data_IF_303268782362
#
_entry.id   IF_303268782362
#
_cell.length_a   1.000
_cell.length_b   1.000
_cell.length_c   1.000
_cell.angle_alpha   90.00
_cell.angle_beta   90.00
_cell.angle_gamma   90.00
#
_symmetry.space_group_name_H-M   'P 1'
#
loop_
_entity.id
_entity.type
_entity.pdbx_description
1 polymer ?
#
# COMPACT_ATOMS: atom_id res chain seq x y z
N UNK A 1 9.61 -1.59 -27.25
CA UNK A 1 8.54 -1.42 -26.13
C UNK A 1 8.98 -2.15 -25.05
N UNK A 2 9.84 -3.36 -24.62
CA UNK A 2 9.81 -3.72 -23.55
C UNK A 2 11.05 -2.99 -22.34
N UNK A 3 12.20 -3.00 -23.36
CA UNK A 3 13.23 -1.87 -23.25
C UNK A 3 13.14 -0.47 -22.64
N UNK A 4 12.25 0.10 -23.19
CA UNK A 4 11.52 1.79 -22.57
C UNK A 4 10.68 1.42 -21.31
N UNK A 5 9.53 0.41 -21.34
CA UNK A 5 9.52 -0.08 -20.46
C UNK A 5 10.23 -0.31 -19.40
N UNK A 6 11.00 -1.10 -19.13
CA UNK A 6 11.84 -1.74 -17.86
C UNK A 6 12.64 -0.13 -17.30
N UNK A 7 13.14 0.31 -18.63
CA UNK A 7 13.44 1.72 -18.03
C UNK A 7 13.20 2.62 -17.35
N UNK A 8 11.55 2.80 -17.79
CA UNK A 8 10.94 4.01 -16.69
C UNK A 8 10.68 3.13 -15.88
N UNK A 9 10.21 2.00 -15.73
CA UNK A 9 9.79 1.50 -14.66
C UNK A 9 10.86 1.22 -13.41
N UNK A 10 12.13 1.16 -14.00
CA UNK A 10 13.05 1.60 -12.61
C UNK A 10 13.18 2.53 -12.23
N UNK A 11 13.13 3.45 -12.76
CA UNK A 11 13.10 5.05 -12.66
C UNK A 11 11.87 5.23 -11.55
N UNK A 12 10.83 4.42 -12.05
CA UNK A 12 10.03 4.76 -11.10
C UNK A 12 9.68 4.18 -9.84
N UNK A 13 10.54 2.63 -9.82
CA UNK A 13 10.99 2.20 -8.60
C UNK A 13 12.12 2.75 -7.56
N UNK A 14 12.84 3.59 -8.29
CA UNK A 14 13.75 3.95 -7.85
C UNK A 14 13.55 5.20 -7.20
N UNK A 15 12.68 6.22 -8.06
CA UNK A 15 11.90 7.36 -7.16
C UNK A 15 11.10 6.85 -5.86
N UNK A 16 10.37 5.98 -6.17
CA UNK A 16 9.69 5.02 -4.95
C UNK A 16 10.89 5.10 -3.41
N UNK A 17 11.73 4.24 -3.53
CA UNK A 17 12.85 4.40 -3.04
C UNK A 17 13.18 5.53 -1.87
N UNK A 18 13.77 6.45 -2.82
CA UNK A 18 14.43 7.73 -2.61
C UNK A 18 13.34 8.99 -2.12
N UNK A 19 12.05 8.94 -2.41
CA UNK A 19 11.05 9.46 -1.76
C UNK A 19 10.44 9.10 -0.68
N UNK A 20 9.97 7.65 -0.53
CA UNK A 20 9.42 7.30 0.65
C UNK A 20 10.43 6.15 1.58
N UNK A 21 11.32 6.35 1.46
CA UNK A 21 12.28 5.63 2.24
C UNK A 21 11.71 5.83 3.92
N UNK A 22 11.54 7.62 4.39
CA UNK A 22 11.53 7.56 5.85
C UNK A 22 9.79 7.31 6.20
N UNK A 23 9.09 7.47 5.20
CA UNK A 23 7.67 6.36 5.28
C UNK A 23 7.77 5.03 5.09
N UNK A 24 8.43 4.62 4.54
CA UNK A 24 8.52 2.81 4.65
C UNK A 24 8.95 2.34 5.94
N UNK A 25 9.32 2.90 6.47
CA UNK A 25 9.98 2.81 7.93
C UNK A 25 9.21 3.40 8.96
N UNK A 26 8.40 4.37 8.52
CA UNK A 26 7.56 4.63 9.79
C UNK A 26 5.95 3.70 9.27
N UNK A 27 5.66 3.37 8.18
CA UNK A 27 4.92 2.38 8.12
C UNK A 27 5.06 1.01 8.95
N UNK A 28 6.16 1.03 8.17
CA UNK A 28 6.52 -0.79 8.74
C UNK A 28 7.04 -1.03 10.16
N UNK A 29 7.46 0.27 10.84
CA UNK A 29 7.22 0.25 12.15
C UNK A 29 5.50 0.28 12.70
N UNK A 30 4.73 1.31 12.32
CA UNK A 30 3.41 1.29 12.64
C UNK A 30 2.63 0.13 12.37
N UNK A 31 3.32 -1.20 11.77
CA UNK A 31 2.53 -2.10 10.90
C UNK A 31 3.31 -3.27 12.07
N UNK A 32 4.17 -3.13 12.37
CA UNK A 32 5.06 -3.93 13.14
C UNK A 32 4.30 -4.29 14.45
N UNK A 33 3.77 -2.89 15.19
CA UNK A 33 3.11 -2.96 16.73
C UNK A 33 2.23 -3.64 16.56
N UNK A 34 1.48 -3.61 15.86
CA UNK A 34 0.16 -4.75 15.96
C UNK A 34 0.72 -5.84 16.33
N UNK A 35 1.40 -6.40 15.33
CA UNK A 35 1.94 -7.84 15.51
C UNK A 35 2.43 -8.23 16.29
N UNK A 36 3.43 -7.35 17.12
CA UNK A 36 4.30 -7.58 18.65
C UNK A 36 2.80 -7.55 19.44
N UNK A 37 1.97 -6.76 19.50
CA UNK A 37 0.87 -6.46 20.17
C UNK A 37 -0.27 -7.68 20.00
N UNK A 38 0.00 -8.83 19.10
CA UNK A 38 -0.63 -9.72 19.01
C UNK A 38 -1.80 -9.48 17.76
N UNK A 39 -2.22 -8.29 17.43
CA UNK A 39 -3.06 -7.78 16.52
C UNK A 39 -2.91 -8.08 15.21
N UNK A 40 -3.50 -7.76 14.86
CA UNK A 40 -3.64 -7.98 12.86
C UNK A 40 -3.55 -6.96 12.43
N UNK A 41 -2.04 -6.91 11.13
CA UNK A 41 -1.98 -6.59 10.04
C UNK A 41 -3.45 -6.72 8.47
N UNK A 42 -4.44 -5.92 8.70
CA UNK A 42 -5.67 -5.81 7.78
C UNK A 42 -5.10 -5.25 6.34
N UNK A 43 -4.98 -6.57 5.45
CA UNK A 43 -4.49 -5.74 4.31
C UNK A 43 -5.95 -5.92 3.15
N UNK A 44 -5.42 -4.78 2.56
CA UNK A 44 -7.13 -4.78 1.54
C UNK A 44 -6.57 -4.11 0.27
N UNK A 45 -6.24 -4.61 -0.89
CA UNK A 45 -6.47 -4.12 -2.45
C UNK A 45 -7.85 -3.91 -2.76
N UNK A 46 -7.60 -2.45 -3.28
CA UNK A 46 -9.16 -2.24 -4.33
C UNK A 46 -8.99 -1.96 -5.47
N UNK A 47 -9.69 -2.34 -6.39
CA UNK A 47 -9.71 -2.50 -7.73
C UNK A 47 -8.62 -3.60 -8.23
N UNK A 48 -7.77 -3.00 -9.25
CA UNK A 48 -6.55 -3.37 -9.48
C UNK A 48 -5.34 -4.35 -8.29
N UNK A 49 -5.74 -3.33 -7.66
CA UNK A 49 -4.61 -3.66 -6.56
C UNK A 49 -5.03 -4.63 -5.18
N UNK A 50 -6.50 -5.64 -5.35
CA UNK A 50 -6.96 -6.81 -5.29
C UNK A 50 -5.82 -7.56 -5.15
N UNK A 51 -4.95 -7.94 -6.57
CA UNK A 51 -3.68 -8.41 -6.71
C UNK A 51 -2.43 -8.78 -5.73
N UNK A 52 -2.52 -7.77 -5.20
CA UNK A 52 -1.60 -7.68 -4.07
C UNK A 52 -1.63 -8.50 -2.84
N UNK A 53 -3.49 -8.76 -2.26
CA UNK A 53 -3.64 -9.93 -0.94
C UNK A 53 -3.03 -10.76 -1.77
N UNK A 54 -3.29 -11.70 -3.33
CA UNK A 54 -2.64 -13.11 -3.20
C UNK A 54 -0.99 -12.96 -2.56
N UNK A 55 -0.29 -11.79 -3.09
CA UNK A 55 1.29 -12.16 -2.32
C UNK A 55 0.63 -11.84 -1.07
N UNK A 56 0.24 -11.23 -0.16
CA UNK A 56 0.04 -11.09 1.09
C UNK A 56 -0.31 -12.03 2.14
N UNK A 57 -1.26 -13.39 1.71
CA UNK A 57 -1.93 -14.18 1.95
C UNK A 57 -1.66 -15.71 1.45
N UNK A 58 -1.12 -15.36 0.10
CA UNK A 58 -0.85 -16.50 -0.03
C UNK A 58 0.52 -16.78 -1.21
N UNK A 59 1.20 -15.80 -0.92
CA UNK A 59 2.48 -15.58 -2.07
C UNK A 59 3.48 -16.60 -1.26
N UNK A 60 4.35 -16.71 -2.06
CA UNK A 60 5.98 -17.71 -1.45
C UNK A 60 6.45 -17.03 0.18
N UNK A 61 6.00 -15.97 0.01
CA UNK A 61 6.62 -15.21 2.11
C UNK A 61 4.94 -14.11 2.05
N UNK A 62 4.19 -14.80 2.33
CA UNK A 62 3.08 -13.60 3.37
C UNK A 62 3.83 -13.04 4.19
N UNK A 63 2.88 -11.50 4.88
CA UNK A 63 3.20 -10.81 5.65
C UNK A 63 2.82 -11.76 6.66
N UNK A 64 3.79 -11.18 7.74
CA UNK A 64 3.52 -12.03 8.86
C UNK A 64 2.06 -11.23 9.67
N UNK A 65 1.34 -11.49 10.29
CA UNK A 65 0.14 -10.93 11.06
C UNK A 65 -1.01 -10.62 10.13
N UNK A 66 -0.53 -10.75 8.68
CA UNK A 66 -1.88 -10.60 7.88
C UNK A 66 -3.32 -10.97 7.80
N UNK A 67 -4.07 -10.38 8.00
CA UNK A 67 -5.15 -10.69 8.01
C UNK A 67 -6.22 -10.13 6.84
N UNK A 68 -6.93 -10.68 6.14
CA UNK A 68 -8.23 -10.25 5.25
C UNK A 68 -9.12 -8.80 6.15
N UNK A 69 -8.99 -8.20 5.48
CA UNK A 69 -10.38 -6.68 6.22
C UNK A 69 -11.33 -7.15 5.89
N UNK A 70 -12.06 -7.14 7.31
CA UNK A 70 -13.12 -7.87 7.55
C UNK A 70 -14.54 -7.09 6.97
N UNK A 71 -15.31 -8.04 6.34
CA UNK A 71 -16.54 -7.64 6.30
C UNK A 71 -17.68 -7.49 7.26
N UNK A 72 -17.65 -7.89 8.34
CA UNK A 72 -17.72 -8.09 9.44
C UNK A 72 -17.28 -8.28 11.05
N UNK A 73 -17.32 -7.66 11.78
CA UNK A 73 -16.67 -7.63 13.21
C UNK A 73 -16.66 -6.86 13.53
N UNK A 74 -15.49 -6.38 14.84
CA UNK A 74 -15.32 -4.65 15.81
C UNK A 74 -13.50 -5.41 15.45
N UNK A 75 -13.32 -4.58 14.78
CA UNK A 75 -11.73 -3.98 14.84
C UNK A 75 -11.71 -3.52 16.24
N UNK A 76 -10.07 -4.44 16.52
CA UNK A 76 -9.66 -4.20 18.07
C UNK A 76 -8.33 -2.98 18.10
N UNK A 77 -8.33 -1.99 18.93
CA UNK A 77 -7.24 -0.94 19.07
C UNK A 77 -5.48 -1.58 18.77
N UNK A 78 -5.65 -3.01 19.05
CA UNK A 78 -4.12 -3.30 18.66
C UNK A 78 -4.00 -3.77 17.17
N UNK A 79 -5.39 -3.52 16.68
CA UNK A 79 -4.95 -3.92 14.74
C UNK A 79 -4.89 -2.96 14.25
N UNK A 80 -3.85 -2.77 12.78
CA UNK A 80 -3.69 -1.78 11.84
C UNK A 80 -4.27 -2.06 10.23
N UNK A 81 -4.77 -1.12 9.46
CA UNK A 81 -5.33 -1.44 8.27
C UNK A 81 -4.09 -0.87 7.61
N UNK A 82 -3.55 -1.73 5.98
CA UNK A 82 -2.80 -1.75 5.41
C UNK A 82 -3.48 -1.42 4.19
N UNK A 83 -3.61 -0.46 2.93
CA UNK A 83 -4.76 -0.63 2.05
C UNK A 83 -3.77 0.06 1.14
N UNK A 84 -4.44 -0.78 -0.45
CA UNK A 84 -3.97 -0.54 -1.38
C UNK A 84 -5.15 0.58 -2.21
N UNK A 85 -4.57 0.76 -2.90
CA UNK A 85 -5.65 1.20 -3.96
C UNK A 85 -5.01 1.84 -5.74
N UNK A 86 -5.49 2.10 -6.56
CA UNK A 86 -4.90 3.06 -7.76
C UNK A 86 -5.49 4.84 -7.64
N UNK A 87 -5.95 5.22 -6.15
CA UNK A 87 -6.07 6.50 -5.69
C UNK A 87 -6.59 6.46 -4.21
N UNK A 88 -5.86 7.19 -3.74
CA UNK A 88 -6.72 7.74 -2.40
C UNK A 88 -7.61 7.99 -2.11
N UNK A 89 -8.44 8.69 -3.41
CA UNK A 89 -9.88 9.26 -3.41
C UNK A 89 -10.83 7.99 -3.73
N UNK A 90 -10.52 7.09 -3.99
CA UNK A 90 -10.97 5.95 -4.32
C UNK A 90 -12.33 5.22 -3.25
N UNK A 91 -13.39 5.35 -3.49
CA UNK A 91 -14.30 4.77 -2.06
C UNK A 91 -14.02 3.57 -1.42
N UNK A 92 -13.84 3.05 -2.09
CA UNK A 92 -13.27 1.94 -0.97
C UNK A 92 -12.16 2.17 0.25
N UNK A 93 -11.40 2.56 -0.22
CA UNK A 93 -10.72 3.44 0.39
C UNK A 93 -11.13 4.19 1.77
N UNK A 94 -12.02 5.23 1.52
CA UNK A 94 -12.79 6.08 2.04
C UNK A 94 -13.41 5.24 3.05
N UNK A 95 -14.36 4.43 2.73
CA UNK A 95 -15.05 3.33 3.64
C UNK A 95 -14.41 3.00 4.75
N UNK A 96 -13.19 2.35 4.43
CA UNK A 96 -12.05 1.33 5.23
C UNK A 96 -11.59 2.44 6.19
N UNK A 97 -11.09 3.81 5.44
CA UNK A 97 -10.40 4.44 6.37
C UNK A 97 -11.50 5.14 7.49
N UNK A 98 -13.22 5.13 7.18
CA UNK A 98 -13.53 5.59 8.03
C UNK A 98 -14.32 4.42 8.78
N UNK A 99 -13.79 3.36 8.66
CA UNK A 99 -14.37 1.96 9.45
C UNK A 99 -12.74 2.22 10.56
N UNK A 100 -11.92 2.57 9.89
CA UNK A 100 -10.58 2.51 10.63
C UNK A 100 -10.70 3.16 11.80
N UNK A 101 -11.24 4.68 11.40
CA UNK A 101 -11.28 5.69 12.63
C UNK A 101 -12.66 5.46 13.70
N UNK A 102 -13.25 4.93 13.03
CA UNK A 102 -14.68 4.74 13.74
C UNK A 102 -14.39 3.40 15.32
N UNK A 103 -13.23 2.31 14.87
CA UNK A 103 -12.39 1.87 15.82
C UNK A 103 -11.30 2.25 16.57
N UNK A 104 -10.90 3.39 15.83
CA UNK A 104 -9.60 3.71 16.38
C UNK A 104 -8.40 2.93 16.51
N UNK A 105 -8.11 2.92 15.28
CA UNK A 105 -7.14 1.74 14.65
C UNK A 105 -6.48 2.75 13.70
N UNK A 106 -5.33 2.70 13.65
CA UNK A 106 -4.67 3.72 12.64
C UNK A 106 -3.95 2.73 11.17
N UNK A 107 -4.16 3.48 10.16
CA UNK A 107 -4.19 3.18 8.77
C UNK A 107 -3.21 3.77 7.96
N UNK A 108 -2.69 2.67 7.13
CA UNK A 108 -1.92 2.88 6.38
C UNK A 108 -2.10 2.70 5.05
N UNK A 109 -1.99 3.31 3.77
CA UNK A 109 -2.48 4.09 2.62
C UNK A 109 -1.60 3.79 1.20
N UNK A 110 -1.25 3.32 0.52
CA UNK A 110 -0.62 2.94 -0.49
C UNK A 110 -1.42 3.52 -1.96
N UNK A 111 -1.04 4.37 -2.52
CA UNK A 111 -1.91 4.91 -3.95
C UNK A 111 -0.99 5.45 -4.78
N UNK A 112 -1.48 6.11 -5.98
CA UNK A 112 -1.09 6.91 -6.55
C UNK A 112 -1.60 8.68 -5.78
N UNK A 113 -0.71 9.56 -5.78
CA UNK A 113 -1.31 10.88 -5.18
C UNK A 113 -1.42 11.66 -6.98
N UNK A 114 -2.84 11.32 -6.99
CA UNK A 114 -3.39 11.85 -7.96
C UNK A 114 -4.09 13.56 -7.74
N UNK A 115 -3.71 14.40 -8.28
CA UNK A 115 -4.11 15.72 -7.66
C UNK A 115 -5.47 15.78 -8.54
N UNK A 116 -6.95 16.09 -7.81
CA UNK A 116 -7.77 16.18 -7.88
C UNK A 116 -8.96 16.28 -6.43
N UNK A 117 -9.55 17.41 -6.42
CA UNK A 117 -10.48 17.66 -5.58
C UNK A 117 -10.62 17.54 -4.31
N UNK A 118 -10.00 18.21 -3.12
CA UNK A 118 -10.47 19.12 -2.75
C UNK A 118 -11.89 18.81 -1.49
N UNK A 119 -12.24 17.59 -1.46
CA UNK A 119 -13.29 17.26 -0.09
C UNK A 119 -12.68 16.46 0.65
N UNK A 120 -13.02 17.58 2.25
CA UNK A 120 -12.77 16.71 3.65
C UNK A 120 -12.33 15.36 3.73
N UNK A 121 -11.72 14.74 3.75
CA UNK A 121 -11.80 13.60 3.96
C UNK A 121 -10.91 13.08 4.97
N UNK A 122 -11.28 11.78 5.99
CA UNK A 122 -10.60 11.73 6.87
C UNK A 122 -9.03 10.95 6.50
N UNK A 123 -7.84 11.75 6.94
CA UNK A 123 -6.36 11.65 6.31
C UNK A 123 -5.97 10.46 6.71
N UNK A 124 -5.49 9.30 5.90
CA UNK A 124 -4.73 8.16 6.64
C UNK A 124 -3.96 8.40 7.74
N UNK A 125 -3.43 7.56 8.86
CA UNK A 125 -2.57 7.78 9.27
C UNK A 125 -0.86 8.64 8.87
N UNK A 126 -0.81 7.06 7.63
CA UNK A 126 0.22 7.61 6.83
C UNK A 126 -0.09 7.02 5.51
N UNK A 127 0.80 7.51 4.51
CA UNK A 127 0.56 7.63 3.32
C UNK A 127 1.60 7.51 2.27
N UNK A 128 1.77 6.36 1.45
CA UNK A 128 3.17 5.93 1.06
C UNK A 128 2.47 6.67 -0.64
N UNK A 129 3.16 7.26 -1.63
CA UNK A 129 2.60 7.32 -2.47
C UNK A 129 3.45 7.03 -3.47
N UNK A 130 2.80 5.78 -4.59
CA UNK A 130 3.50 4.93 -5.78
C UNK A 130 4.01 6.24 -6.54
N UNK A 131 3.84 8.01 -6.96
CA UNK A 131 4.34 8.20 -8.25
C UNK A 131 3.95 8.00 -9.43
N UNK A 132 2.76 7.40 -9.39
CA UNK A 132 2.16 6.48 -10.65
C UNK A 132 1.54 7.25 -11.44
N UNK A 133 1.66 7.92 -12.75
CA UNK A 133 1.38 8.87 -13.12
C UNK A 133 0.29 8.62 -14.16
N UNK A 134 0.40 7.16 -14.75
CA UNK A 134 -0.18 6.40 -16.22
C UNK A 134 0.69 5.33 -16.50
N UNK A 135 0.02 5.23 -18.07
CA UNK A 135 1.42 3.83 -18.92
C UNK A 135 2.47 5.02 -18.63
N UNK A 136 3.54 3.72 -19.25
CA UNK A 136 4.85 4.26 -19.19
C UNK A 136 5.66 4.17 -20.44
N UNK A 137 4.95 3.96 -21.65
CA UNK A 137 5.63 3.82 -22.62
C UNK A 137 4.71 4.75 -23.69
N UNK A 138 4.90 5.22 -24.43
CA UNK A 138 4.12 6.02 -25.45
C UNK A 138 3.75 5.20 -26.80
N UNK A 139 2.87 5.01 -27.18
CA UNK A 139 2.35 4.62 -28.20
C UNK A 139 2.37 5.53 -29.99
N UNK A 140 2.35 5.28 -30.97
CA UNK A 140 2.22 5.77 -31.87
C UNK A 140 1.09 6.96 -32.38
N UNK A 141 0.20 6.85 -31.11
CA UNK A 141 -0.92 7.97 -31.26
C UNK A 141 -0.55 8.89 -30.32
N UNK A 142 0.26 8.99 -29.50
CA UNK A 142 0.85 9.21 -28.21
C UNK A 142 0.15 9.11 -27.18
N UNK A 143 -0.92 7.94 -26.97
CA UNK A 143 -1.27 7.76 -25.77
C UNK A 143 -0.07 6.61 -24.92
N UNK A 144 -0.41 6.86 -23.58
CA UNK A 144 0.83 5.85 -22.57
C UNK A 144 -0.07 4.54 -22.38
N UNK A 145 0.80 3.70 -22.43
CA UNK A 145 0.54 1.76 -22.07
C UNK A 145 1.53 1.79 -21.29
N UNK A 146 0.91 0.02 -21.05
CA UNK A 146 1.92 -0.12 -19.75
C UNK A 146 1.79 0.25 -18.54
N UNK A 147 0.50 0.46 -17.99
CA UNK A 147 0.87 0.78 -16.34
C UNK A 147 1.18 0.15 -15.42
N UNK A 148 1.81 0.58 -14.47
CA UNK A 148 2.65 0.11 -13.77
C UNK A 148 2.21 -0.17 -12.13
N UNK A 149 1.19 0.46 -12.13
CA UNK A 149 0.44 0.30 -10.71
C UNK A 149 0.40 -0.98 -9.32
N UNK A 150 -0.17 -1.45 -10.43
CA UNK A 150 0.01 -2.82 -9.62
C UNK A 150 1.85 -3.40 -9.33
N UNK A 151 2.57 -3.54 -10.24
CA UNK A 151 3.99 -3.64 -9.54
C UNK A 151 4.79 -2.80 -8.87
N UNK A 152 4.23 -1.36 -9.00
CA UNK A 152 4.65 -0.02 -7.82
C UNK A 152 4.27 -0.31 -6.33
N UNK A 153 2.53 -0.91 -6.25
CA UNK A 153 2.40 -1.52 -5.46
C UNK A 153 2.91 -2.69 -4.37
N UNK A 154 3.63 -3.90 -5.56
CA UNK A 154 3.89 -4.89 -5.43
C UNK A 154 5.35 -4.31 -4.45
N UNK A 155 6.05 -3.48 -5.10
CA UNK A 155 7.59 -3.39 -4.53
C UNK A 155 6.98 -2.54 -3.19
N UNK A 156 5.66 -1.55 -3.02
CA UNK A 156 6.14 -1.05 -1.36
C UNK A 156 5.46 -2.18 -0.67
N UNK A 157 5.35 -2.86 -1.19
CA UNK A 157 4.49 -4.45 0.12
C UNK A 157 5.62 -5.31 0.46
N UNK A 158 6.36 -5.21 -0.62
CA UNK A 158 7.87 -5.75 0.02
C UNK A 158 8.81 -5.26 0.81
N UNK A 159 9.00 -3.76 0.43
CA UNK A 159 9.81 -2.70 1.02
C UNK A 159 8.75 -2.42 2.56
N UNK A 160 7.90 -2.73 2.83
CA UNK A 160 7.26 -2.56 3.97
C UNK A 160 7.13 -4.18 4.61
N UNK A 161 7.45 -5.47 4.04
CA UNK A 161 7.53 -6.56 4.58
C UNK A 161 9.20 -6.35 5.15
N UNK A 162 9.73 -6.10 4.70
CA UNK A 162 11.54 -6.30 4.76
C UNK A 162 11.62 -5.31 6.53
N UNK A 163 10.90 -3.91 6.02
CA UNK A 163 10.77 -2.78 7.38
C UNK A 163 9.87 -3.60 8.86
N UNK A 164 9.54 -4.60 8.20
CA UNK A 164 8.66 -5.14 9.01
C UNK A 164 9.42 -6.39 9.77
N UNK A 165 9.85 -7.06 9.17
CA UNK A 165 10.73 -8.33 9.26
C UNK A 165 11.98 -7.90 10.09
N UNK A 166 12.89 -7.19 9.87
CA UNK A 166 14.04 -6.32 10.59
C UNK A 166 13.36 -5.88 12.32
N UNK A 167 12.68 -5.18 12.33
CA UNK A 167 11.63 -4.55 13.42
C UNK A 167 11.12 -6.08 13.97
N UNK A 168 10.69 -7.51 13.74
CA UNK A 168 10.10 -8.29 14.13
C UNK A 168 11.53 -8.98 14.86
N UNK A 169 12.82 -9.23 14.16
CA UNK A 169 14.26 -9.84 14.14
C UNK A 169 14.40 -9.17 15.45
N UNK A 170 14.34 -7.78 15.85
CA UNK A 170 14.87 -6.85 16.72
C UNK A 170 14.10 -7.13 18.13
N UNK A 171 12.86 -7.35 18.32
CA UNK A 171 12.26 -7.70 19.35
C UNK A 171 11.61 -9.41 19.52
N UNK A 172 11.92 -10.23 19.07
CA UNK A 172 11.33 -11.30 19.00
C UNK A 172 12.57 -12.81 19.05
#
# INVERSE_FOLDING_TARGET
>A
MLKIFSTQLFGLIKSINETQEEHLEDAGRLLAQAIIAQGNVYIKGFAEMEAIELAAFTGYESMPGAAPFPKEGTLSGQDRCLLFAPSLNHEGVQAALKACEQAGIAAVVVSSRHASSTASLAPPHLFLDTGVKGGLVPDETGKRIGHPGVIAGLYVYHGLKFVIHDILEEYC
#
